data_IF_101288133779
#
_entry.id   IF_101288133779
#
_cell.length_a   1.000
_cell.length_b   1.000
_cell.length_c   1.000
_cell.angle_alpha   90.00
_cell.angle_beta   90.00
_cell.angle_gamma   90.00
#
_symmetry.space_group_name_H-M   'P 1'
#
loop_
_entity.id
_entity.type
_entity.pdbx_description
1 polymer ?
#
# COMPACT_ATOMS: atom_id res chain seq x y z
N UNK A 1 7.28 -28.73 9.86
CA UNK A 1 7.32 -27.99 9.04
C UNK A 1 8.11 -27.07 8.61
N UNK A 2 8.05 -26.98 7.46
CA UNK A 2 9.31 -26.35 6.34
C UNK A 2 9.78 -25.25 6.97
N UNK A 3 10.87 -24.44 6.26
CA UNK A 3 11.71 -23.48 7.22
C UNK A 3 10.96 -22.03 6.89
N UNK A 4 9.86 -22.38 6.15
CA UNK A 4 8.49 -20.89 6.03
C UNK A 4 7.36 -21.19 5.98
N UNK A 5 7.46 -21.60 7.43
CA UNK A 5 6.12 -22.19 7.86
C UNK A 5 4.76 -22.25 7.23
N UNK A 6 3.30 -22.48 8.06
CA UNK A 6 2.34 -23.44 7.48
C UNK A 6 1.57 -22.34 6.54
N UNK A 7 0.90 -22.89 5.35
CA UNK A 7 0.03 -22.04 4.57
C UNK A 7 0.20 -20.60 3.81
N UNK A 8 1.28 -20.63 3.42
CA UNK A 8 1.62 -19.53 2.86
C UNK A 8 2.03 -18.26 2.84
N UNK A 9 2.40 -18.12 4.41
CA UNK A 9 2.58 -16.79 5.12
C UNK A 9 3.64 -15.65 3.93
N UNK A 10 4.56 -16.21 3.68
CA UNK A 10 5.31 -15.33 2.31
C UNK A 10 4.53 -15.04 1.48
N UNK A 11 3.61 -15.92 0.99
CA UNK A 11 3.35 -16.09 -0.47
C UNK A 11 3.06 -14.20 -0.98
N UNK A 12 3.55 -13.83 -1.56
CA UNK A 12 3.68 -12.20 -2.23
C UNK A 12 3.10 -12.04 -3.51
N UNK A 13 2.51 -11.09 -4.01
CA UNK A 13 3.22 -10.95 -5.74
C UNK A 13 2.36 -9.21 -5.51
N UNK A 14 2.57 -8.51 -6.31
CA UNK A 14 2.43 -6.96 -6.61
C UNK A 14 1.15 -6.97 -7.52
N UNK A 15 0.27 -5.76 -7.00
CA UNK A 15 -0.81 -5.07 -7.42
C UNK A 15 -1.15 -3.88 -7.09
N UNK A 16 -1.03 -2.96 -8.18
CA UNK A 16 -1.24 -1.33 -8.09
C UNK A 16 -2.81 -1.61 -8.52
N UNK A 17 -3.46 -1.40 -7.27
CA UNK A 17 -4.89 -0.86 -7.11
C UNK A 17 -5.54 0.91 -8.14
N UNK A 18 -6.09 1.03 -8.71
CA UNK A 18 -6.13 2.30 -9.53
C UNK A 18 -5.16 3.09 -10.50
N UNK A 19 -4.32 2.05 -10.73
CA UNK A 19 -2.92 2.14 -11.88
C UNK A 19 -3.91 0.99 -13.47
N UNK A 20 -3.92 0.87 -14.85
CA UNK A 20 -4.13 0.46 -15.60
C UNK A 20 -2.87 -0.59 -16.22
N UNK A 21 -2.97 -1.84 -15.70
CA UNK A 21 -1.95 -2.45 -15.48
C UNK A 21 -2.10 -4.20 -16.65
N UNK A 22 -1.76 -4.35 -16.70
CA UNK A 22 -1.51 -5.79 -17.19
C UNK A 22 -2.35 -6.41 -16.72
N UNK A 23 -3.64 -7.32 -16.41
CA UNK A 23 -3.93 -8.30 -15.42
C UNK A 23 -3.16 -9.99 -15.62
N UNK A 24 -2.68 -9.91 -16.26
CA UNK A 24 -1.87 -11.16 -16.71
C UNK A 24 -0.21 -11.21 -15.50
N UNK A 25 -0.01 -9.77 -15.97
CA UNK A 25 1.34 -9.45 -15.06
C UNK A 25 0.57 -9.05 -13.23
N UNK A 26 -0.37 -9.04 -13.03
CA UNK A 26 -1.18 -8.67 -11.82
C UNK A 26 -1.92 -10.26 -11.08
N UNK A 27 -1.67 -11.64 -12.05
CA UNK A 27 -2.29 -12.30 -11.63
C UNK A 27 -2.17 -12.91 -10.02
N UNK A 28 -3.21 -13.32 -9.30
CA UNK A 28 -3.90 -13.06 -7.73
C UNK A 28 -3.42 -14.80 -7.76
N UNK A 29 -3.28 -15.57 -8.46
CA UNK A 29 -2.42 -17.19 -8.82
C UNK A 29 -0.57 -16.73 -9.31
N UNK A 30 -0.53 -16.03 -9.01
CA UNK A 30 0.96 -15.27 -9.27
C UNK A 30 1.78 -15.46 -8.09
N UNK A 31 2.87 -16.09 -7.54
CA UNK A 31 3.19 -16.42 -6.38
C UNK A 31 4.87 -16.50 -6.47
N UNK A 32 5.54 -15.33 -5.95
CA UNK A 32 6.72 -15.59 -4.98
C UNK A 32 6.59 -15.99 -3.79
N UNK A 33 7.59 -17.22 -3.50
CA UNK A 33 7.23 -17.64 -2.42
C UNK A 33 8.74 -16.55 -1.70
N UNK A 34 8.93 -16.68 0.23
CA UNK A 34 10.31 -16.14 0.49
C UNK A 34 11.48 -16.48 0.11
N UNK A 35 12.46 -15.53 -0.56
CA UNK A 35 13.62 -16.20 -0.85
C UNK A 35 13.43 -15.94 -2.31
N UNK A 36 12.42 -15.48 -2.86
CA UNK A 36 12.94 -15.49 -3.91
C UNK A 36 12.64 -14.17 -4.62
N UNK A 37 13.48 -13.82 -5.77
CA UNK A 37 13.30 -12.47 -6.33
C UNK A 37 12.52 -12.61 -7.85
N UNK A 38 11.62 -11.44 -8.04
CA UNK A 38 10.46 -11.06 -9.06
C UNK A 38 11.28 -9.95 -9.61
N UNK A 39 11.37 -9.63 -11.08
CA UNK A 39 11.18 -8.52 -11.96
C UNK A 39 9.65 -8.48 -12.71
N UNK A 40 8.97 -6.84 -12.10
CA UNK A 40 7.81 -6.48 -12.82
C UNK A 40 8.10 -5.26 -13.31
N UNK A 41 7.18 -5.47 -14.36
CA UNK A 41 7.86 -5.17 -15.82
C UNK A 41 6.69 -4.28 -15.79
N UNK A 42 5.79 -3.17 -15.94
CA UNK A 42 4.65 -1.84 -16.10
C UNK A 42 5.13 -1.09 -17.01
N UNK A 43 3.56 -0.96 -17.79
CA UNK A 43 3.76 0.16 -18.72
C UNK A 43 3.08 1.21 -18.46
N UNK A 44 3.18 2.52 -17.63
CA UNK A 44 2.64 3.62 -17.72
C UNK A 44 2.49 4.49 -19.19
N UNK A 45 1.77 4.43 -19.49
CA UNK A 45 1.64 4.79 -21.47
C UNK A 45 1.31 6.30 -20.64
N UNK A 46 1.37 7.49 -21.89
CA UNK A 46 0.39 8.75 -21.85
C UNK A 46 -0.73 9.26 -21.26
N UNK A 47 -1.38 7.80 -21.79
CA UNK A 47 -2.82 7.75 -21.89
C UNK A 47 -3.25 7.10 -20.44
N UNK A 48 -2.07 6.78 -19.29
CA UNK A 48 -2.86 6.32 -18.04
C UNK A 48 -3.30 7.90 -17.21
N UNK A 49 -4.65 7.32 -16.76
CA UNK A 49 -5.33 7.98 -15.62
C UNK A 49 -4.16 8.80 -14.97
N UNK A 50 -3.89 10.25 -14.32
CA UNK A 50 -3.46 10.96 -12.82
C UNK A 50 -3.76 10.05 -12.04
N UNK A 51 -3.16 10.46 -11.29
CA UNK A 51 -3.50 10.38 -9.26
C UNK A 51 -2.58 9.64 -8.14
N UNK A 52 -3.17 9.38 -7.85
CA UNK A 52 -2.88 8.42 -6.71
C UNK A 52 -3.64 7.43 -6.55
N UNK A 53 -2.11 6.00 -6.75
CA UNK A 53 -2.60 4.70 -6.81
C UNK A 53 -1.96 3.87 -5.77
N UNK A 54 -2.21 3.09 -5.23
CA UNK A 54 -1.86 2.11 -4.22
C UNK A 54 -1.18 0.90 -4.35
N UNK A 55 -0.13 0.20 -4.21
CA UNK A 55 0.43 -1.10 -3.97
C UNK A 55 0.16 -1.65 -3.48
N UNK A 56 -0.17 -3.22 -3.35
CA UNK A 56 -0.45 -4.08 -2.00
C UNK A 56 -0.35 -5.80 -2.84
N UNK A 57 0.48 -6.53 -2.32
CA UNK A 57 0.17 -8.07 -2.43
C UNK A 57 -1.32 -8.56 -2.39
N UNK A 58 -1.96 -9.09 -3.64
CA UNK A 58 -3.18 -9.85 -3.78
C UNK A 58 -3.16 -10.85 -4.47
N UNK A 59 -2.01 -11.77 -3.46
CA UNK A 59 -2.42 -13.47 -3.75
C UNK A 59 -3.39 -14.28 -3.10
N UNK A 60 -4.33 -15.27 -4.08
CA UNK A 60 -5.34 -15.47 -3.74
C UNK A 60 -5.27 -15.87 -2.29
N UNK A 61 -6.01 -15.78 -1.54
CA UNK A 61 -5.97 -16.75 -0.38
C UNK A 61 -5.06 -15.93 0.86
N UNK A 62 -3.89 -14.87 0.47
CA UNK A 62 -2.70 -14.62 1.46
C UNK A 62 -3.07 -12.60 1.63
N UNK A 63 -3.48 -12.13 0.42
CA UNK A 63 -3.49 -10.61 0.43
C UNK A 63 -4.16 -9.96 2.02
N UNK A 64 -5.11 -10.76 2.49
CA UNK A 64 -5.18 -10.04 3.92
C UNK A 64 -4.28 -9.97 4.80
N UNK A 65 -3.57 -11.57 4.94
CA UNK A 65 -2.63 -11.60 5.57
C UNK A 65 -0.85 -10.00 5.68
N UNK A 66 -0.93 -10.32 4.31
CA UNK A 66 0.23 -9.12 3.90
C UNK A 66 -0.19 -7.81 4.02
N UNK A 67 -1.43 -7.96 3.70
CA UNK A 67 -2.19 -6.15 4.44
C UNK A 67 -2.11 -5.48 5.71
N UNK A 68 -2.84 -6.60 6.48
CA UNK A 68 -2.62 -6.31 7.88
C UNK A 68 -1.38 -6.50 8.44
N UNK A 69 -0.18 -6.63 8.03
CA UNK A 69 0.42 -7.27 8.44
C UNK A 69 2.07 -5.43 7.61
N UNK A 70 1.31 -4.97 7.30
CA UNK A 70 1.71 -3.28 6.88
C UNK A 70 2.05 -3.38 5.33
N UNK A 71 2.03 -4.58 4.47
CA UNK A 71 2.45 -4.20 3.01
C UNK A 71 1.77 -3.82 2.74
N UNK A 72 1.44 -2.38 2.28
CA UNK A 72 0.80 -1.34 0.89
C UNK A 72 1.88 -0.57 1.13
N UNK A 73 1.41 0.31 -0.41
CA UNK A 73 1.98 1.47 -0.32
C UNK A 73 1.95 2.26 -1.47
N UNK A 74 1.79 3.83 -1.84
CA UNK A 74 1.59 4.27 -2.48
C UNK A 74 2.36 4.98 -3.56
N UNK A 75 1.50 4.97 -4.68
CA UNK A 75 2.09 5.19 -5.91
C UNK A 75 1.88 6.61 -6.72
N UNK A 76 2.33 7.96 -6.68
CA UNK A 76 1.75 9.17 -7.39
C UNK A 76 2.09 8.95 -9.04
N UNK A 77 1.09 8.90 -9.79
CA UNK A 77 1.19 8.92 -11.07
C UNK A 77 0.69 10.09 -11.58
N UNK A 78 1.81 11.00 -12.34
CA UNK A 78 2.05 12.21 -13.09
C UNK A 78 2.62 11.96 -14.70
N UNK A 79 2.70 13.37 -14.88
CA UNK A 79 2.95 13.46 -16.38
C UNK A 79 1.91 12.88 -17.10
N UNK A 80 0.94 13.33 -17.12
CA UNK A 80 -0.28 12.53 -18.53
C UNK A 80 -1.14 13.55 -18.81
N UNK A 81 -2.11 13.23 -19.86
CA UNK A 81 -2.07 14.28 -20.30
C UNK A 81 -3.45 15.17 -19.28
N UNK A 82 -4.09 14.57 -18.47
CA UNK A 82 -4.73 15.30 -17.21
C UNK A 82 -3.96 15.61 -16.17
N UNK A 83 -2.74 15.35 -15.70
CA UNK A 83 -2.18 15.94 -14.65
C UNK A 83 -2.51 17.56 -14.51
N UNK A 84 -3.08 17.42 -13.37
CA UNK A 84 -3.48 18.65 -12.22
C UNK A 84 -2.34 19.06 -11.57
N UNK A 85 -0.88 18.40 -11.39
CA UNK A 85 -0.13 18.99 -10.70
C UNK A 85 0.33 20.10 -11.73
N UNK A 86 0.32 20.63 -12.65
CA UNK A 86 0.55 21.12 -13.92
C UNK A 86 0.12 22.52 -13.29
N UNK A 87 -1.33 22.58 -12.52
CA UNK A 87 -2.18 23.70 -12.68
C UNK A 87 -1.00 24.61 -11.19
N UNK A 88 -1.06 26.09 -11.67
CA UNK A 88 -0.03 27.14 -10.86
C UNK A 88 -0.22 26.98 -9.23
N UNK A 89 -1.15 26.38 -9.07
CA UNK A 89 -1.87 26.86 -7.63
C UNK A 89 -1.62 25.52 -6.85
N UNK A 90 -1.51 24.09 -7.17
CA UNK A 90 -1.38 22.73 -6.97
C UNK A 90 -0.10 22.68 -7.17
N UNK A 91 0.96 23.57 -7.96
CA UNK A 91 2.45 22.50 -8.03
C UNK A 91 2.83 23.65 -6.83
N UNK A 92 1.98 24.90 -6.92
CA UNK A 92 2.60 25.49 -5.40
C UNK A 92 2.60 24.96 -3.96
N UNK A 93 1.56 24.22 -3.67
CA UNK A 93 0.97 23.55 -2.72
C UNK A 93 1.66 22.59 -2.59
N UNK A 94 1.77 22.25 -0.53
CA UNK A 94 2.76 21.07 -0.15
C UNK A 94 2.02 19.91 -0.33
N UNK A 95 2.27 18.87 -1.22
CA UNK A 95 1.73 17.69 -0.97
C UNK A 95 2.21 16.51 -0.29
N UNK A 96 1.19 16.28 0.23
CA UNK A 96 1.15 15.23 1.61
C UNK A 96 0.36 13.82 1.57
N UNK A 97 1.02 12.95 1.01
CA UNK A 97 0.26 11.69 0.91
C UNK A 97 0.17 10.83 2.16
N UNK A 98 -0.98 10.52 2.59
CA UNK A 98 -1.62 9.81 3.89
C UNK A 98 -2.06 8.69 3.77
N UNK A 99 -1.08 7.43 4.02
CA UNK A 99 -2.22 6.32 4.09
C UNK A 99 -2.18 6.01 5.51
N UNK A 100 -3.71 5.61 5.96
CA UNK A 100 -4.52 5.79 6.84
C UNK A 100 -5.16 4.04 7.05
N UNK A 101 -4.23 3.77 7.96
CA UNK A 101 -4.59 2.03 8.25
C UNK A 101 -4.37 1.11 9.35
N UNK A 102 -5.20 0.94 9.83
CA UNK A 102 -5.41 -0.22 11.14
C UNK A 102 -4.71 -1.65 11.40
N UNK A 103 -3.87 -1.43 12.06
CA UNK A 103 -3.22 -2.75 12.12
C UNK A 103 -3.12 -3.27 13.68
N UNK A 104 -2.78 -4.73 13.57
CA UNK A 104 -2.85 -5.19 15.26
C UNK A 104 -1.68 -6.28 14.81
N UNK A 105 -0.40 -5.29 15.78
CA UNK A 105 0.69 -5.70 16.01
C UNK A 105 0.58 -7.27 17.67
N UNK A 106 0.94 -8.43 17.76
CA UNK A 106 1.30 -8.89 18.89
C UNK A 106 2.63 -7.99 19.55
N UNK A 107 1.92 -7.85 20.83
CA UNK A 107 2.66 -6.49 21.36
C UNK A 107 3.94 -7.64 22.49
N UNK A 108 3.94 -8.43 22.44
CA UNK A 108 5.02 -9.61 23.11
C UNK A 108 5.99 -10.08 21.83
N UNK A 109 5.63 -10.07 20.76
CA UNK A 109 6.88 -10.47 19.34
C UNK A 109 6.68 -9.60 19.19
N UNK A 110 6.10 -8.50 18.55
CA UNK A 110 6.39 -7.73 17.37
C UNK A 110 5.96 -7.74 15.91
N UNK A 111 5.49 -9.50 16.01
CA UNK A 111 4.47 -9.71 14.63
C UNK A 111 3.03 -9.33 14.32
N UNK A 112 2.63 -9.06 13.07
CA UNK A 112 1.35 -9.54 12.69
C UNK A 112 0.86 -10.79 13.26
N UNK A 113 -0.62 -10.54 13.83
CA UNK A 113 -0.99 -11.86 14.03
C UNK A 113 -1.38 -13.20 13.10
N UNK A 114 -0.95 -13.98 13.83
CA UNK A 114 -0.75 -15.54 12.39
C UNK A 114 -1.98 -16.26 12.37
N UNK A 115 -3.16 -15.47 12.98
CA UNK A 115 -4.71 -16.23 12.57
C UNK A 115 -5.49 -14.86 12.84
N UNK A 116 -6.27 -14.40 11.28
CA UNK A 116 -6.95 -13.57 11.48
C UNK A 116 -8.77 -14.61 11.71
N UNK A 117 -9.57 -14.31 12.78
CA UNK A 117 -10.61 -14.93 12.87
C UNK A 117 -11.37 -13.99 12.10
N UNK A 118 -12.71 -13.73 11.25
CA UNK A 118 -13.09 -13.04 10.53
C UNK A 118 -14.28 -12.24 11.53
N UNK A 119 -13.70 -12.25 13.22
CA UNK A 119 -14.59 -11.53 13.98
C UNK A 119 -14.46 -10.10 13.97
N UNK A 120 -15.19 -9.14 14.06
CA UNK A 120 -15.08 -8.08 13.67
C UNK A 120 -14.42 -7.33 14.83
N UNK A 121 -13.38 -7.51 15.73
CA UNK A 121 -12.46 -7.29 16.78
C UNK A 121 -12.62 -5.59 16.33
N UNK A 122 -12.68 -5.10 16.50
CA UNK A 122 -12.66 -3.49 16.76
C UNK A 122 -11.17 -2.90 17.16
N UNK A 123 -10.42 -3.87 18.14
CA UNK A 123 -8.94 -3.29 19.39
C UNK A 123 -8.10 -2.79 18.34
N UNK A 124 -7.97 -2.05 17.09
CA UNK A 124 -7.30 -1.69 16.33
C UNK A 124 -6.14 -0.69 17.20
N UNK A 125 -5.06 -0.62 16.53
CA UNK A 125 -4.49 0.78 16.34
C UNK A 125 -4.49 1.32 15.60
N UNK A 126 -5.05 2.59 15.28
CA UNK A 126 -5.09 3.55 14.24
C UNK A 126 -3.32 3.63 13.62
N UNK A 127 -2.84 3.81 12.33
CA UNK A 127 -1.41 4.49 11.94
C UNK A 127 -2.08 5.09 10.52
N UNK A 128 -0.85 6.48 10.95
CA UNK A 128 -1.04 6.96 9.54
C UNK A 128 0.62 6.83 9.01
N UNK A 129 0.73 6.42 7.69
CA UNK A 129 2.16 6.58 7.24
C UNK A 129 3.14 5.23 7.95
N UNK A 130 2.27 3.88 8.73
CA UNK A 130 3.00 3.16 9.80
C UNK A 130 3.56 4.06 11.00
N UNK A 131 3.13 4.74 10.91
CA UNK A 131 3.16 5.39 12.51
C UNK A 131 1.80 5.53 13.30
N UNK A 132 2.17 5.30 14.89
CA UNK A 132 0.74 5.27 15.72
C UNK A 132 0.36 6.26 16.26
N UNK A 133 -1.02 7.17 16.94
CA UNK A 133 -0.71 8.15 17.61
C UNK A 133 -0.14 9.30 17.02
N UNK A 134 0.22 10.23 17.93
CA UNK A 134 0.62 11.82 17.66
C UNK A 134 1.72 11.98 16.73
N UNK A 135 2.42 10.73 16.38
CA UNK A 135 3.80 11.09 15.53
C UNK A 135 3.16 10.76 13.99
N UNK A 136 2.01 11.26 13.71
CA UNK A 136 1.23 11.38 12.69
C UNK A 136 0.84 13.13 12.28
N UNK A 137 1.75 14.01 12.62
CA UNK A 137 0.91 15.23 12.90
C UNK A 137 2.07 15.79 11.48
N UNK A 138 1.13 16.56 11.00
CA UNK A 138 1.86 17.67 9.38
C UNK A 138 1.43 19.03 9.68
N UNK A 139 2.60 19.63 9.64
CA UNK A 139 2.32 20.96 10.16
C UNK A 139 2.37 21.32 8.64
N UNK A 140 1.74 22.70 8.48
CA UNK A 140 1.53 24.04 7.38
C UNK A 140 1.95 25.13 8.15
N UNK A 141 2.35 26.46 7.43
CA UNK A 141 2.26 27.55 7.94
C UNK A 141 1.09 28.04 7.80
N UNK A 142 0.65 29.19 8.04
CA UNK A 142 -0.16 30.43 7.87
C UNK A 142 -0.01 31.12 6.28
N UNK A 143 -0.77 30.65 5.68
CA UNK A 143 -0.97 30.77 4.01
C UNK A 143 -0.31 29.69 3.51
N UNK A 144 0.47 28.70 4.19
CA UNK A 144 0.75 27.53 3.17
C UNK A 144 -0.17 26.97 2.59
N UNK A 145 -0.63 26.38 1.54
CA UNK A 145 -1.82 25.32 0.66
C UNK A 145 -1.32 24.20 1.12
N UNK A 146 -2.02 22.82 1.14
CA UNK A 146 -1.96 21.85 1.46
C UNK A 146 -2.60 21.12 0.26
N UNK A 147 -1.96 20.12 -0.39
CA UNK A 147 -2.91 18.75 -1.44
C UNK A 147 -2.52 17.69 0.08
N UNK A 148 -3.78 17.24 0.00
CA UNK A 148 -3.88 15.96 1.22
C UNK A 148 -4.21 14.67 -0.10
#
# INVERSE_FOLDING_TARGET
>A
GSAYGYWGQNYMNLHFHGARNDPKVEDVRSVLDGGEERTYVYHFDSDQPPGLAWYHSHVHGTTTYSYFAGLAGAVVIEGTAQDLTTVPEIAAAKEVILIVSESRVNATTGRPFDFFIPVLDFAWVGTTNGQAGADTVVTFKAGEMGFL
#
